data_IF_738799678696
#
_entry.id   IF_738799678696
#
_cell.length_a   1.000
_cell.length_b   1.000
_cell.length_c   1.000
_cell.angle_alpha   90.00
_cell.angle_beta   90.00
_cell.angle_gamma   90.00
#
_symmetry.space_group_name_H-M   'P 1'
#
loop_
_entity.id
_entity.type
_entity.pdbx_description
1 polymer ?
#
# COMPACT_ATOMS: atom_id res chain seq x y z
N UNK A 1 -19.82 12.59 -4.74
CA UNK A 1 -19.05 11.30 -4.64
C UNK A 1 -19.33 10.09 -5.57
N UNK A 2 -18.03 10.01 -6.61
CA UNK A 2 -17.74 9.09 -7.36
C UNK A 2 -18.08 7.92 -7.28
N UNK A 3 -18.86 7.33 -7.05
CA UNK A 3 -20.05 5.81 -7.16
C UNK A 3 -19.34 4.85 -7.87
N UNK A 4 -19.05 5.32 -9.30
CA UNK A 4 -17.79 4.48 -10.08
C UNK A 4 -16.51 4.13 -9.43
N UNK A 5 -15.70 4.94 -8.78
CA UNK A 5 -14.46 4.80 -8.16
C UNK A 5 -15.25 3.54 -6.85
N UNK A 6 -16.10 3.68 -6.39
CA UNK A 6 -16.82 2.56 -5.36
C UNK A 6 -16.93 1.38 -5.56
N UNK A 7 -17.20 1.31 -6.81
CA UNK A 7 -17.77 0.56 -7.79
C UNK A 7 -16.57 -0.64 -7.98
N UNK A 8 -15.97 0.22 -8.48
CA UNK A 8 -14.25 -0.74 -8.88
C UNK A 8 -13.58 -1.02 -7.82
N UNK A 9 -13.55 -0.39 -6.52
CA UNK A 9 -12.93 -0.83 -5.24
C UNK A 9 -13.56 -1.86 -4.56
N UNK A 10 -14.92 -2.48 -5.02
CA UNK A 10 -16.03 -3.63 -4.19
C UNK A 10 -15.83 -4.70 -5.22
N UNK A 11 -15.36 -4.42 -6.62
CA UNK A 11 -15.01 -5.51 -7.22
C UNK A 11 -13.51 -6.08 -6.95
N UNK A 12 -12.56 -5.12 -6.72
CA UNK A 12 -11.42 -5.39 -6.74
C UNK A 12 -11.21 -6.28 -5.18
N UNK A 13 -12.04 -5.65 -4.12
CA UNK A 13 -11.81 -6.82 -3.09
C UNK A 13 -12.60 -7.86 -2.43
N UNK A 14 -13.09 -7.61 -3.61
CA UNK A 14 -14.36 -8.87 -3.94
C UNK A 14 -13.30 -10.24 -4.46
N UNK A 15 -12.48 -9.69 -5.42
CA UNK A 15 -11.57 -10.56 -6.76
C UNK A 15 -10.51 -10.99 -5.64
N UNK A 16 -10.01 -10.04 -4.36
CA UNK A 16 -8.97 -10.36 -3.44
C UNK A 16 -9.28 -11.62 -2.57
N UNK A 17 -10.89 -11.40 -2.10
CA UNK A 17 -11.64 -11.90 -1.13
C UNK A 17 -11.51 -13.58 -1.91
N UNK A 18 -11.85 -13.34 -3.02
CA UNK A 18 -12.24 -14.95 -3.93
C UNK A 18 -11.01 -15.94 -3.85
N UNK A 19 -9.67 -14.99 -4.22
CA UNK A 19 -8.50 -15.82 -4.60
C UNK A 19 -8.14 -16.04 -3.14
N UNK A 20 -8.57 -15.41 -2.07
CA UNK A 20 -8.04 -16.38 -0.75
C UNK A 20 -9.03 -17.44 -0.17
N UNK A 21 -10.01 -17.32 -0.56
CA UNK A 21 -11.14 -18.35 -0.28
C UNK A 21 -10.85 -19.81 -1.46
N UNK A 22 -11.02 -19.30 -2.46
CA UNK A 22 -10.52 -20.36 -3.39
C UNK A 22 -9.77 -19.79 -4.88
N UNK A 23 -8.46 -19.93 -4.49
CA UNK A 23 -7.46 -19.88 -5.40
C UNK A 23 -7.69 -20.74 -6.68
N UNK A 24 -7.72 -21.92 -6.76
CA UNK A 24 -7.93 -22.30 -7.74
C UNK A 24 -9.18 -21.83 -8.85
N UNK A 25 -10.08 -21.51 -8.54
CA UNK A 25 -10.95 -20.82 -9.87
C UNK A 25 -10.82 -19.18 -9.58
N UNK A 26 -10.52 -18.23 -8.82
CA UNK A 26 -10.23 -16.97 -8.98
C UNK A 26 -8.98 -16.78 -9.09
N UNK A 27 -8.00 -17.74 -10.17
CA UNK A 27 -6.25 -17.27 -10.14
C UNK A 27 -6.20 -16.08 -10.32
N UNK A 28 -6.96 -15.33 -11.16
CA UNK A 28 -6.67 -13.13 -11.22
C UNK A 28 -7.04 -12.56 -10.33
N UNK A 29 -7.64 -13.39 -9.15
CA UNK A 29 -8.07 -12.26 -7.83
C UNK A 29 -6.97 -11.73 -7.15
N UNK A 30 -5.99 -11.99 -7.06
CA UNK A 30 -4.78 -10.98 -6.91
C UNK A 30 -4.86 -9.88 -7.49
N UNK A 31 -5.01 -9.69 -8.88
CA UNK A 31 -5.07 -8.29 -9.19
C UNK A 31 -5.73 -7.08 -8.71
N UNK A 32 -6.95 -7.72 -8.32
CA UNK A 32 -7.26 -6.73 -7.18
C UNK A 32 -6.44 -5.72 -6.65
N UNK A 33 -5.45 -6.51 -5.77
CA UNK A 33 -4.32 -5.55 -5.43
C UNK A 33 -3.74 -4.39 -6.19
N UNK A 34 -3.58 -4.89 -7.16
CA UNK A 34 -3.12 -3.85 -8.49
C UNK A 34 -4.34 -2.61 -8.36
N UNK A 35 -5.52 -3.16 -9.10
CA UNK A 35 -6.53 -1.92 -9.21
C UNK A 35 -6.75 -0.88 -7.64
N UNK A 36 -6.20 -1.50 -6.52
CA UNK A 36 -6.17 -0.79 -5.56
C UNK A 36 -5.49 0.48 -5.86
N UNK A 37 -4.27 -0.03 -6.23
CA UNK A 37 -2.93 0.73 -6.64
C UNK A 37 -3.25 1.87 -7.28
N UNK A 38 -3.90 1.67 -8.87
CA UNK A 38 -4.26 2.46 -9.76
C UNK A 38 -5.26 3.53 -9.09
N UNK A 39 -6.31 2.63 -8.14
CA UNK A 39 -7.54 3.58 -7.80
C UNK A 39 -7.07 4.43 -6.90
N UNK A 40 -5.69 4.30 -5.96
CA UNK A 40 -5.07 5.16 -5.24
C UNK A 40 -4.36 6.38 -5.73
N UNK A 41 -3.43 6.17 -7.21
CA UNK A 41 -3.13 6.84 -7.80
C UNK A 41 -4.03 7.64 -8.32
N UNK A 42 -4.55 7.13 -8.98
CA UNK A 42 -5.38 8.04 -9.75
C UNK A 42 -6.28 9.20 -8.95
N UNK A 43 -7.02 8.62 -7.56
CA UNK A 43 -7.46 9.77 -6.63
C UNK A 43 -6.64 10.61 -5.72
N UNK A 44 -5.37 10.71 -5.67
CA UNK A 44 -4.30 11.14 -5.23
C UNK A 44 -4.14 11.88 -6.21
N UNK A 45 -3.77 11.78 -7.35
CA UNK A 45 -3.33 12.82 -8.79
C UNK A 45 -4.75 14.13 -8.76
N UNK A 46 -6.17 13.12 -8.83
CA UNK A 46 -7.41 14.17 -9.48
C UNK A 46 -6.88 15.08 -7.88
N UNK A 47 -6.63 14.69 -6.78
CA UNK A 47 -7.25 15.93 -5.40
C UNK A 47 -5.55 16.68 -5.81
N UNK A 48 -4.93 16.50 -6.07
CA UNK A 48 -3.32 17.51 -6.21
C UNK A 48 -3.53 18.05 -7.66
N UNK A 49 -3.98 17.34 -8.47
CA UNK A 49 -4.02 18.15 -9.57
C UNK A 49 -5.68 19.58 -9.80
N UNK A 50 -6.78 19.27 -8.74
CA UNK A 50 -7.58 20.25 -8.66
C UNK A 50 -7.06 21.15 -7.89
N UNK A 51 -5.99 21.60 -7.01
CA UNK A 51 -5.68 23.02 -6.42
C UNK A 51 -4.32 23.45 -7.74
N UNK A 52 -4.93 24.67 -7.82
CA UNK A 52 -4.11 25.20 -8.56
C UNK A 52 -2.52 25.73 -8.20
N UNK A 53 -2.34 26.27 -6.85
CA UNK A 53 -1.70 26.39 -6.01
C UNK A 53 -1.63 25.11 -4.82
N UNK A 54 -0.32 24.60 -5.05
CA UNK A 54 -0.44 23.13 -3.63
C UNK A 54 0.72 24.21 -2.57
N UNK A 55 -0.35 24.65 -1.66
CA UNK A 55 -0.06 25.08 -0.48
C UNK A 55 0.64 24.28 0.34
N UNK A 56 1.65 24.42 1.72
CA UNK A 56 1.81 23.92 2.40
C UNK A 56 0.33 23.17 3.48
N UNK A 57 -0.41 24.18 3.61
CA UNK A 57 -1.84 23.44 4.65
C UNK A 57 -2.62 22.81 3.59
N UNK A 58 -2.24 22.78 2.13
CA UNK A 58 -3.29 21.84 1.02
C UNK A 58 -2.35 20.01 1.45
N UNK A 59 -1.28 20.21 1.60
CA UNK A 59 -0.39 19.15 1.93
C UNK A 59 -0.75 18.59 3.54
N UNK A 60 -0.41 19.15 4.38
CA UNK A 60 -0.81 18.61 5.53
C UNK A 60 -2.30 18.36 5.83
N UNK A 61 -2.82 19.06 5.27
CA UNK A 61 -4.44 18.45 5.45
C UNK A 61 -4.90 17.03 4.40
N UNK A 62 -3.82 17.16 3.37
CA UNK A 62 -4.12 15.61 2.38
C UNK A 62 -3.25 14.30 3.39
N UNK A 63 -1.96 14.59 4.15
CA UNK A 63 -1.40 13.72 5.25
C UNK A 63 -2.93 12.99 6.31
N UNK A 64 -2.94 14.30 7.11
CA UNK A 64 -4.06 14.21 8.04
C UNK A 64 -4.79 13.67 8.14
N UNK A 65 -5.65 13.70 6.78
CA UNK A 65 -6.79 12.74 5.96
C UNK A 65 -6.70 10.98 5.70
N UNK A 66 -5.13 11.23 4.93
CA UNK A 66 -4.97 9.54 5.38
C UNK A 66 -4.18 8.63 6.59
N UNK A 67 -3.72 9.33 7.22
CA UNK A 67 -2.76 9.15 8.96
C UNK A 67 -4.34 8.60 9.33
N UNK A 68 -5.38 9.57 9.46
CA UNK A 68 -6.48 9.32 10.24
C UNK A 68 -7.28 8.16 9.43
N UNK A 69 -7.35 7.93 8.16
CA UNK A 69 -8.07 6.70 7.86
C UNK A 69 -7.36 5.68 7.75
N UNK A 70 -5.62 5.34 7.54
CA UNK A 70 -4.96 3.99 7.77
C UNK A 70 -4.65 3.54 8.95
N UNK A 71 -4.16 4.38 9.42
CA UNK A 71 -2.60 4.50 10.57
C UNK A 71 -3.63 3.84 11.74
N UNK A 72 -5.28 3.83 12.57
CA UNK A 72 -5.97 3.70 13.29
C UNK A 72 -6.33 2.12 13.14
N UNK A 73 -6.27 1.79 11.95
CA UNK A 73 -7.58 0.15 11.67
C UNK A 73 -5.69 -0.53 11.35
N UNK A 74 -4.76 0.06 10.83
CA UNK A 74 -3.39 -0.46 10.99
C UNK A 74 -2.45 -0.90 12.44
N UNK A 75 -2.99 0.15 13.10
CA UNK A 75 -2.33 -0.06 14.52
C UNK A 75 -3.09 -1.12 15.54
N UNK A 76 -4.64 -1.15 15.29
CA UNK A 76 -5.63 -1.96 15.89
C UNK A 76 -5.14 -3.75 15.29
N UNK A 77 -5.09 -3.45 13.78
CA UNK A 77 -4.70 -4.85 13.33
C UNK A 77 -3.46 -5.66 13.91
N UNK A 78 -2.35 -4.67 14.05
CA UNK A 78 -1.21 -5.32 14.42
C UNK A 78 -1.40 -5.49 15.88
N UNK A 79 -1.86 -5.07 16.54
CA UNK A 79 -2.04 -4.99 18.25
C UNK A 79 -2.91 -6.51 18.12
N UNK A 80 -3.92 -6.52 17.27
CA UNK A 80 -4.93 -7.64 17.56
C UNK A 80 -3.74 -9.07 17.36
N UNK A 81 -2.96 -8.88 16.36
CA UNK A 81 -2.02 -10.34 15.74
C UNK A 81 -1.09 -10.53 17.16
N UNK A 82 -0.46 -9.47 17.00
CA UNK A 82 0.50 -9.39 18.82
C UNK A 82 0.10 -10.23 20.16
N UNK A 83 -1.69 -9.89 19.89
CA UNK A 83 -2.04 -10.91 21.10
C UNK A 83 -2.48 -11.91 20.69
N UNK A 84 -2.81 -12.45 19.51
CA UNK A 84 -3.17 -13.46 19.22
C UNK A 84 -1.94 -14.75 18.64
N UNK A 85 -1.25 -13.68 18.05
CA UNK A 85 -0.14 -14.89 17.80
C UNK A 85 0.64 -15.86 18.94
N UNK A 86 0.96 -15.18 20.07
CA UNK A 86 1.72 -16.12 20.74
C UNK A 86 0.56 -16.90 21.72
N UNK A 87 -0.75 -16.85 21.41
CA UNK A 87 -2.25 -17.92 21.73
C UNK A 87 -2.22 -19.26 20.89
N UNK A 88 -1.83 -18.98 19.41
CA UNK A 88 -1.91 -20.18 18.03
C UNK A 88 -0.67 -20.43 17.75
N UNK A 89 -0.22 -19.73 17.72
CA UNK A 89 1.35 -19.89 17.12
C UNK A 89 2.71 -20.81 18.37
N UNK A 90 3.37 -21.79 17.92
CA UNK A 90 4.80 -22.46 18.29
C UNK A 90 5.59 -21.29 18.39
N UNK A 91 6.70 -21.57 19.29
CA UNK A 91 7.18 -20.68 19.19
C UNK A 91 8.47 -20.16 18.55
N UNK A 92 8.44 -20.75 17.29
CA UNK A 92 9.63 -20.65 16.69
C UNK A 92 8.68 -19.73 15.50
N UNK A 93 7.44 -19.94 14.95
CA UNK A 93 6.76 -18.91 14.20
C UNK A 93 6.38 -16.86 15.06
N UNK A 94 6.34 -17.74 16.39
CA UNK A 94 6.96 -16.29 17.32
C UNK A 94 7.49 -15.71 17.32
N UNK A 95 9.08 -16.45 17.15
CA UNK A 95 10.41 -15.06 16.68
C UNK A 95 10.15 -14.79 15.53
N UNK A 96 9.76 -15.60 13.96
CA UNK A 96 9.62 -15.11 12.72
C UNK A 96 8.50 -13.30 12.68
N UNK A 97 7.27 -13.76 13.60
CA UNK A 97 6.30 -12.88 13.40
C UNK A 97 6.96 -11.67 14.40
N UNK A 98 7.94 -11.79 15.47
CA UNK A 98 8.93 -10.69 15.52
C UNK A 98 9.40 -9.81 14.84
N UNK A 99 10.51 -10.71 14.22
CA UNK A 99 11.34 -10.09 13.08
C UNK A 99 10.37 -9.22 12.07
N UNK A 100 9.33 -9.71 11.14
CA UNK A 100 7.86 -8.87 10.56
C UNK A 100 7.29 -8.24 11.33
N UNK A 101 7.43 -8.05 12.31
CA UNK A 101 6.73 -7.07 13.42
C UNK A 101 7.84 -5.43 13.22
N UNK A 102 8.67 -5.76 13.39
CA UNK A 102 9.99 -4.80 13.01
C UNK A 102 9.93 -3.83 11.98
N UNK A 103 9.52 -4.50 10.95
CA UNK A 103 9.21 -3.84 9.23
C UNK A 103 7.78 -3.74 9.24
N UNK A 104 6.97 -3.76 9.54
CA UNK A 104 5.82 -3.85 9.85
C UNK A 104 5.39 -2.50 10.23
N UNK A 105 6.13 -2.15 11.33
CA UNK A 105 5.80 -1.13 12.29
C UNK A 105 6.06 0.20 11.48
N UNK A 106 6.98 0.35 10.73
CA UNK A 106 7.54 1.37 10.08
C UNK A 106 6.91 1.63 8.36
N UNK A 107 6.16 0.79 8.45
CA UNK A 107 5.38 0.54 7.25
C UNK A 107 6.54 0.15 5.68
N UNK A 108 7.26 -0.88 6.31
CA UNK A 108 8.53 -1.41 5.25
C UNK A 108 8.56 -2.75 4.95
N UNK A 109 7.01 -3.40 5.39
CA UNK A 109 7.20 -4.61 4.87
C UNK A 109 7.50 -5.04 3.62
N UNK A 110 6.89 -4.03 2.48
CA UNK A 110 7.93 -4.46 0.90
C UNK A 110 9.02 -4.16 0.77
N UNK A 111 9.67 -3.52 1.56
CA UNK A 111 11.66 -3.54 1.43
C UNK A 111 11.93 -4.65 1.90
N UNK A 112 11.19 -5.77 2.94
CA UNK A 112 12.07 -6.99 3.89
C UNK A 112 11.39 -7.77 2.90
N UNK A 113 10.59 -7.96 2.43
CA UNK A 113 10.28 -9.02 1.10
C UNK A 113 11.22 -9.41 -0.25
N UNK A 114 11.59 -7.38 -0.68
CA UNK A 114 12.74 -7.46 -1.38
C UNK A 114 13.82 -7.53 -1.10
N UNK A 115 14.26 -7.44 -0.09
CA UNK A 115 15.84 -7.50 1.01
C UNK A 115 16.16 -9.44 1.07
N UNK A 116 14.87 -9.98 1.71
CA UNK A 116 14.72 -11.71 1.83
C UNK A 116 14.56 -12.42 0.43
N UNK A 117 14.27 -11.67 -0.95
CA UNK A 117 13.85 -11.93 -2.06
C UNK A 117 14.66 -13.44 -2.58
N UNK A 118 15.84 -13.78 -1.87
CA UNK A 118 16.57 -15.22 -1.92
C UNK A 118 15.61 -16.72 -1.79
N UNK A 119 14.87 -16.21 -0.33
CA UNK A 119 13.65 -17.12 -0.54
C UNK A 119 12.41 -17.24 -0.74
N UNK A 120 12.02 -17.08 -1.88
CA UNK A 120 10.40 -16.93 -2.17
C UNK A 120 9.59 -18.15 -1.99
N UNK A 121 10.22 -19.19 -2.21
CA UNK A 121 9.37 -20.39 -1.56
C UNK A 121 9.38 -20.64 -0.07
N UNK A 122 10.81 -20.85 0.27
CA UNK A 122 10.64 -20.84 1.75
C UNK A 122 9.62 -19.89 2.47
N UNK A 123 9.40 -19.00 2.14
CA UNK A 123 8.19 -18.08 2.84
C UNK A 123 7.07 -18.55 2.75
N UNK A 124 6.53 -19.37 1.07
CA UNK A 124 5.11 -19.35 0.79
C UNK A 124 5.28 -20.52 2.10
N UNK A 125 6.03 -21.46 2.22
CA UNK A 125 6.08 -22.48 3.03
C UNK A 125 5.63 -22.36 4.71
N UNK A 126 6.15 -21.00 4.68
CA UNK A 126 6.06 -20.75 6.38
C UNK A 126 5.06 -19.81 6.53
N UNK A 127 4.13 -18.83 5.48
CA UNK A 127 3.21 -18.23 5.73
C UNK A 127 3.41 -17.40 6.64
N UNK A 128 3.79 -16.50 6.52
CA UNK A 128 4.31 -15.02 7.26
C UNK A 128 2.80 -14.48 7.94
N UNK A 129 2.41 -14.06 8.86
CA UNK A 129 0.96 -13.44 9.14
C UNK A 129 0.99 -12.59 8.16
N UNK A 130 2.10 -11.51 8.47
CA UNK A 130 2.09 -9.57 8.18
C UNK A 130 2.71 -9.78 6.53
N UNK A 131 2.58 -11.08 5.89
CA UNK A 131 2.66 -11.10 4.25
C UNK A 131 2.16 -9.81 4.18
N UNK A 132 0.93 -9.82 3.62
CA UNK A 132 -0.21 -9.27 3.33
C UNK A 132 -0.33 -7.33 3.33
N UNK A 133 0.24 -7.74 4.48
CA UNK A 133 0.95 -6.08 4.74
C UNK A 133 1.96 -4.90 3.62
N UNK A 134 2.57 -5.74 3.10
CA UNK A 134 3.48 -5.25 1.92
C UNK A 134 2.60 -3.93 1.51
N UNK A 135 1.65 -4.38 0.96
CA UNK A 135 0.66 -3.95 -0.38
C UNK A 135 0.68 -2.57 0.35
N UNK A 136 0.00 -2.28 1.49
CA UNK A 136 -0.54 -0.68 2.56
C UNK A 136 1.18 -0.29 2.77
N UNK A 137 2.48 -1.14 2.68
CA UNK A 137 3.32 -0.21 2.98
C UNK A 137 3.90 0.56 1.50
N UNK A 138 3.59 -0.23 0.84
CA UNK A 138 3.69 0.49 -0.75
C UNK A 138 2.77 1.56 -1.02
N UNK A 139 1.88 1.00 -0.56
CA UNK A 139 0.53 2.73 -0.53
C UNK A 139 1.17 3.27 -0.10
N UNK A 140 1.67 3.90 1.37
CA UNK A 140 1.88 4.89 2.52
C UNK A 140 3.30 5.56 1.65
N UNK A 141 4.60 4.78 1.46
CA UNK A 141 5.64 5.49 0.57
C UNK A 141 4.85 5.92 -0.68
N UNK A 142 3.97 5.59 -1.26
CA UNK A 142 3.94 6.35 -2.23
C UNK A 142 2.96 7.82 -1.79
N UNK A 143 2.01 7.58 -0.90
CA UNK A 143 1.74 8.96 -0.50
C UNK A 143 2.99 9.88 -0.41
N UNK A 144 4.03 9.55 0.46
CA UNK A 144 4.75 10.30 1.17
C UNK A 144 5.67 11.03 0.29
N UNK A 145 5.88 10.64 -1.33
CA UNK A 145 6.72 10.70 -2.33
C UNK A 145 5.44 11.69 -3.25
N UNK A 146 4.86 11.42 -3.41
CA UNK A 146 3.71 11.87 -4.90
C UNK A 146 4.01 12.99 -4.80
N UNK A 147 3.22 13.92 -3.42
CA UNK A 147 2.97 15.36 -3.32
C UNK A 147 4.21 16.27 -3.93
N UNK A 148 5.14 15.55 -3.29
CA UNK A 148 6.73 16.26 -3.61
C UNK A 148 6.93 16.26 -5.19
N UNK A 149 6.61 15.11 -6.06
CA UNK A 149 6.62 15.01 -7.57
C UNK A 149 6.14 16.11 -7.93
N UNK A 150 4.92 16.18 -7.54
CA UNK A 150 3.77 16.99 -8.16
C UNK A 150 4.19 18.36 -8.14
N UNK A 151 4.29 18.83 -6.76
CA UNK A 151 4.59 20.43 -6.88
C UNK A 151 6.19 20.78 -7.41
N UNK A 152 6.94 19.80 -7.85
CA UNK A 152 8.27 20.15 -9.10
C UNK A 152 7.55 19.88 -9.84
N UNK A 153 7.10 18.80 -10.52
CA UNK A 153 6.36 19.16 -11.84
C UNK A 153 5.64 20.51 -12.30
N UNK A 154 4.97 20.64 -11.20
CA UNK A 154 4.03 22.26 -11.42
C UNK A 154 5.00 23.08 -11.20
N UNK A 155 6.04 23.32 -10.58
CA UNK A 155 7.17 24.52 -11.12
C UNK A 155 7.76 24.34 -12.25
N UNK A 156 7.80 23.57 -12.73
CA UNK A 156 8.82 23.33 -14.25
C UNK A 156 8.41 23.16 -15.40
N UNK A 157 6.46 23.79 -15.05
CA UNK A 157 5.69 24.05 -16.31
C UNK A 157 5.32 22.81 -17.00
N UNK A 158 4.59 22.84 -18.31
CA UNK A 158 3.85 21.64 -18.84
C UNK A 158 4.96 20.26 -19.47
N UNK A 159 6.51 20.88 -19.27
CA UNK A 159 7.19 19.37 -19.35
C UNK A 159 7.82 19.28 -18.42
N UNK A 160 7.61 19.98 -17.39
CA UNK A 160 7.50 18.91 -15.76
C UNK A 160 7.00 18.63 -15.08
N UNK A 161 5.51 18.89 -15.20
CA UNK A 161 4.16 18.42 -15.06
C UNK A 161 4.18 16.88 -15.83
N UNK A 162 4.65 16.53 -16.88
CA UNK A 162 4.83 15.14 -18.05
C UNK A 162 5.65 14.34 -17.03
N UNK A 163 6.90 14.72 -16.84
CA UNK A 163 7.97 14.62 -16.37
C UNK A 163 7.91 13.67 -14.92
N UNK A 164 7.08 14.62 -14.21
CA UNK A 164 6.70 14.85 -13.08
C UNK A 164 5.77 12.97 -12.65
N UNK A 165 5.08 13.11 -13.76
CA UNK A 165 3.75 11.94 -14.38
C UNK A 165 4.94 10.77 -14.71
N UNK A 166 5.60 10.65 -15.38
CA UNK A 166 6.48 9.45 -15.67
C UNK A 166 7.36 9.06 -14.76
N UNK A 167 7.71 9.92 -13.46
CA UNK A 167 8.24 9.56 -12.30
C UNK A 167 7.55 9.05 -11.32
N UNK A 168 6.46 9.32 -11.19
CA UNK A 168 5.19 9.09 -10.11
C UNK A 168 4.95 7.59 -11.06
N UNK A 169 5.00 7.25 -12.04
CA UNK A 169 4.43 5.89 -12.94
C UNK A 169 5.87 4.86 -12.31
N UNK A 170 7.03 5.13 -13.10
CA UNK A 170 8.14 4.60 -12.60
C UNK A 170 8.30 4.64 -11.05
N UNK A 171 8.20 4.91 -10.27
CA UNK A 171 8.26 4.85 -8.81
C UNK A 171 7.32 3.74 -8.46
N UNK A 172 6.24 4.14 -8.73
CA UNK A 172 4.99 3.17 -8.15
C UNK A 172 5.39 1.20 -9.35
N UNK A 173 5.57 1.83 -10.08
CA UNK A 173 6.33 -0.09 -10.45
C UNK A 173 7.52 -0.58 -9.76
N UNK A 174 8.80 0.26 -9.50
CA UNK A 174 10.01 0.29 -8.70
C UNK A 174 9.34 -0.25 -6.67
N UNK A 175 8.28 0.21 -6.52
CA UNK A 175 8.01 -0.14 -5.07
C UNK A 175 7.02 -1.22 -4.94
N UNK A 176 6.13 -1.85 -6.26
CA UNK A 176 5.78 -3.06 -6.08
C UNK A 176 7.02 -4.19 -6.57
#
# INVERSE_FOLDING_TARGET
>A
KRNDIQGLRSIAILGVLAFHLAPKLFVNGFLGVDLFFVLSGYLMSSILTKESNISWNTIKTFYIRRVKRIVPLYAMTLAALTIITPIVFIPDDISHFIGDLEWALPFAENMQNVMKQFDYWTEVFNSPVLLHLWSLGVEIQYYLIVPFIMIIGKRCGDRGSKIGWLAVIIIGKKLR
#
